data_IF_947364584375
#
_entry.id   IF_947364584375
#
_cell.length_a   1.000
_cell.length_b   1.000
_cell.length_c   1.000
_cell.angle_alpha   90.00
_cell.angle_beta   90.00
_cell.angle_gamma   90.00
#
_symmetry.space_group_name_H-M   'P 1'
#
loop_
_entity.id
_entity.type
_entity.pdbx_description
1 polymer ?
#
# COMPACT_ATOMS: atom_id res chain seq x y z
N UNK A 1 -10.71 -1.69 6.23
CA UNK A 1 -9.44 -2.59 5.94
C UNK A 1 -8.90 -3.79 5.72
N UNK A 2 -8.56 -4.46 4.63
CA UNK A 2 -8.24 -5.73 4.41
C UNK A 2 -6.90 -5.76 5.40
N UNK A 3 -6.77 -7.27 5.39
CA UNK A 3 -6.38 -8.21 6.63
C UNK A 3 -5.47 -9.17 5.47
N UNK A 4 -4.16 -9.40 5.91
CA UNK A 4 -3.77 -11.26 5.33
C UNK A 4 -4.90 -12.68 4.99
N UNK A 5 -5.22 -12.70 4.07
CA UNK A 5 -5.94 -13.84 3.81
C UNK A 5 -7.47 -13.28 3.07
N UNK A 6 -7.47 -11.70 3.01
CA UNK A 6 -8.67 -11.72 2.49
C UNK A 6 -8.42 -10.84 0.52
N UNK A 7 -10.34 -11.82 0.57
CA UNK A 7 -10.29 -11.49 -0.56
C UNK A 7 -10.55 -10.10 -1.22
N UNK A 8 -9.63 -9.70 -2.48
CA UNK A 8 -10.02 -8.29 -2.85
C UNK A 8 -11.00 -8.28 -3.94
N UNK A 9 -12.33 -8.11 -4.15
CA UNK A 9 -12.95 -7.67 -4.74
C UNK A 9 -13.17 -7.12 -5.66
N UNK A 10 -13.11 -7.31 -7.18
CA UNK A 10 -13.01 -6.36 -8.15
C UNK A 10 -14.15 -5.72 -8.84
N UNK A 11 -15.42 -5.63 -8.44
CA UNK A 11 -16.91 -5.30 -8.17
C UNK A 11 -16.59 -4.43 -7.15
N UNK A 12 -15.86 -3.66 -6.51
CA UNK A 12 -15.63 -2.54 -5.67
C UNK A 12 -14.82 -1.83 -6.16
N UNK A 13 -14.64 -0.71 -5.20
CA UNK A 13 -13.32 0.60 -5.41
C UNK A 13 -12.12 0.00 -5.60
N UNK A 14 -11.25 0.11 -6.31
CA UNK A 14 -9.93 -0.13 -6.69
C UNK A 14 -9.01 0.39 -4.83
N UNK A 15 -9.64 1.07 -3.95
CA UNK A 15 -9.07 1.86 -3.01
C UNK A 15 -8.42 0.58 -2.09
N UNK A 16 -7.35 0.06 -1.81
CA UNK A 16 -6.90 -0.62 -1.32
C UNK A 16 -6.87 -0.37 0.55
N UNK A 17 -6.05 0.22 0.48
CA UNK A 17 -5.17 1.27 1.31
C UNK A 17 -5.14 3.00 1.39
N UNK A 18 -5.25 3.99 2.07
CA UNK A 18 -4.53 5.04 2.55
C UNK A 18 -3.57 5.21 3.24
N UNK A 19 -2.27 5.39 2.98
CA UNK A 19 -0.82 5.73 3.86
C UNK A 19 -0.94 7.11 3.47
N UNK A 20 -0.85 7.63 4.98
CA UNK A 20 -0.43 9.21 4.97
C UNK A 20 0.71 8.90 6.16
N UNK A 21 1.74 9.93 5.79
CA UNK A 21 3.01 10.70 6.51
C UNK A 21 2.68 12.11 6.37
N UNK A 22 3.52 12.58 7.63
CA UNK A 22 3.48 13.69 8.24
C UNK A 22 5.02 14.27 8.09
N UNK A 23 5.21 15.31 7.38
CA UNK A 23 6.64 16.14 7.83
C UNK A 23 6.47 17.21 7.98
N UNK A 24 7.94 17.99 8.83
CA UNK A 24 7.81 19.11 8.71
C UNK A 24 7.99 20.10 7.45
N UNK A 25 8.43 20.01 6.62
CA UNK A 25 8.81 20.12 5.58
C UNK A 25 8.74 18.99 4.16
N UNK A 26 8.32 19.41 2.88
CA UNK A 26 7.56 18.78 1.86
C UNK A 26 8.61 17.45 1.90
N UNK A 27 9.82 18.11 1.66
CA UNK A 27 11.69 17.06 1.69
C UNK A 27 11.28 15.96 2.46
N UNK A 28 10.98 16.58 3.94
CA UNK A 28 11.03 15.39 4.86
C UNK A 28 9.94 14.94 4.62
N UNK A 29 8.50 14.89 4.02
CA UNK A 29 7.59 14.08 3.93
C UNK A 29 7.62 13.56 2.89
N UNK A 30 8.09 13.71 1.96
CA UNK A 30 8.53 13.64 0.27
C UNK A 30 9.81 11.50 0.78
N UNK A 31 10.75 11.82 1.85
CA UNK A 31 11.80 10.94 2.43
C UNK A 31 10.61 9.78 3.22
N UNK A 32 10.18 10.35 4.14
CA UNK A 32 9.04 9.67 5.32
C UNK A 32 8.32 8.72 4.21
N UNK A 33 7.95 9.20 3.33
CA UNK A 33 6.83 8.07 2.10
C UNK A 33 7.64 7.18 1.38
N UNK A 34 8.77 8.06 1.10
CA UNK A 34 9.36 7.05 0.19
C UNK A 34 9.96 5.94 1.03
N UNK A 35 10.52 5.84 2.14
CA UNK A 35 10.43 5.06 3.21
C UNK A 35 9.39 4.03 3.50
N UNK A 36 7.93 4.52 3.88
CA UNK A 36 6.90 3.73 4.02
C UNK A 36 6.48 3.15 2.94
N UNK A 37 6.78 3.68 1.55
CA UNK A 37 6.46 2.83 0.72
C UNK A 37 7.46 1.60 0.34
N UNK A 38 8.92 1.65 0.49
CA UNK A 38 9.49 0.50 0.47
C UNK A 38 9.52 -0.23 1.18
N UNK A 39 8.85 -0.37 2.65
CA UNK A 39 8.57 -1.00 3.83
C UNK A 39 6.99 -1.43 3.48
N UNK A 40 5.96 -1.13 2.86
CA UNK A 40 5.10 -1.16 2.09
C UNK A 40 5.16 -2.84 1.77
N UNK A 41 4.46 -3.78 2.07
CA UNK A 41 4.51 -5.43 1.52
C UNK A 41 2.90 -5.56 1.24
N UNK A 42 2.45 -5.52 0.32
CA UNK A 42 1.27 -6.01 -0.36
C UNK A 42 1.42 -7.52 -1.51
N UNK A 43 0.66 -8.61 -0.66
CA UNK A 43 1.05 -9.96 -1.91
C UNK A 43 -0.18 -10.23 -2.17
N UNK A 44 -0.32 -10.98 -3.39
CA UNK A 44 -1.67 -11.36 -4.24
C UNK A 44 -1.82 -10.22 -4.70
N UNK A 45 -1.89 -9.17 -4.53
CA UNK A 45 -2.53 -8.18 -5.66
C UNK A 45 -1.85 -7.03 -6.06
N UNK A 46 -1.65 -6.53 -7.51
CA UNK A 46 -1.16 -5.64 -7.99
C UNK A 46 -1.72 -4.06 -7.32
N UNK A 47 -0.34 -3.46 -6.92
CA UNK A 47 -0.40 -2.27 -6.80
C UNK A 47 0.38 -1.19 -7.45
N UNK A 48 -0.17 0.06 -7.02
CA UNK A 48 0.57 1.34 -7.80
C UNK A 48 1.43 1.61 -6.90
N UNK A 49 2.38 0.87 -6.02
CA UNK A 49 3.60 1.07 -5.08
C UNK A 49 4.63 1.77 -6.20
N UNK A 50 5.24 1.25 -6.80
CA UNK A 50 6.28 1.55 -7.86
C UNK A 50 6.18 2.73 -8.48
N UNK A 51 4.76 2.88 -9.22
CA UNK A 51 4.50 4.24 -9.80
C UNK A 51 4.51 4.95 -9.05
N UNK A 52 3.92 4.95 -7.34
CA UNK A 52 4.27 6.41 -6.35
C UNK A 52 5.46 6.10 -6.05
N UNK A 53 6.43 5.17 -5.80
CA UNK A 53 8.08 5.71 -5.88
C UNK A 53 8.72 6.59 -6.53
N UNK A 54 8.33 6.10 -7.96
CA UNK A 54 8.58 6.88 -9.09
C UNK A 54 8.00 8.36 -9.28
N UNK A 55 6.82 8.94 -9.05
CA UNK A 55 6.59 10.19 -8.69
C UNK A 55 7.47 11.13 -7.72
N UNK A 56 7.37 10.08 -6.89
CA UNK A 56 7.93 10.98 -5.54
C UNK A 56 9.33 10.78 -5.64
N UNK A 57 9.91 10.16 -6.64
CA UNK A 57 11.57 10.32 -7.13
C UNK A 57 11.56 11.57 -8.14
N UNK A 58 10.71 11.71 -8.93
CA UNK A 58 11.10 12.46 -10.07
C UNK A 58 10.72 14.10 -9.54
N UNK A 59 12.23 15.13 -10.22
CA UNK A 59 12.61 16.05 -9.81
C UNK A 59 11.37 17.30 -9.92
N UNK A 60 10.19 17.23 -10.69
CA UNK A 60 9.08 18.15 -11.38
C UNK A 60 8.87 17.86 -9.77
N UNK A 61 8.09 16.63 -9.30
CA UNK A 61 7.19 16.76 -8.13
C UNK A 61 8.22 16.95 -6.56
N UNK A 62 9.18 16.74 -6.59
CA UNK A 62 10.15 17.05 -5.50
C UNK A 62 9.90 18.67 -5.32
N UNK A 63 10.05 19.48 -6.47
CA UNK A 63 10.07 20.27 -6.50
C UNK A 63 9.07 21.32 -7.05
N UNK A 64 8.05 20.45 -6.49
CA UNK A 64 6.71 21.26 -6.74
C UNK A 64 6.28 21.74 -7.46
N UNK A 65 7.08 21.46 -9.23
CA UNK A 65 6.23 21.71 -10.52
C UNK A 65 5.33 21.19 -11.44
N UNK A 66 4.74 20.56 -10.62
CA UNK A 66 3.24 19.31 -10.60
C UNK A 66 2.43 20.13 -11.12
N UNK A 67 1.60 19.43 -11.93
CA UNK A 67 0.04 20.37 -12.26
C UNK A 67 -0.94 18.78 -12.12
N UNK A 68 -2.09 18.97 -12.52
CA UNK A 68 -3.09 17.91 -12.89
C UNK A 68 -2.83 17.37 -14.18
N UNK A 69 -2.42 17.60 -15.01
CA UNK A 69 -2.49 16.82 -16.47
C UNK A 69 -0.60 16.47 -16.10
N UNK A 70 0.60 16.77 -14.96
CA UNK A 70 1.57 16.23 -15.52
C UNK A 70 1.56 14.85 -15.89
N UNK A 71 1.11 14.17 -14.82
CA UNK A 71 1.07 12.43 -15.13
C UNK A 71 1.21 12.01 -16.47
N UNK A 72 -0.16 12.70 -17.29
CA UNK A 72 -0.11 12.50 -18.81
C UNK A 72 0.82 13.26 -19.93
N UNK A 73 0.81 13.93 -19.52
CA UNK A 73 2.32 14.80 -20.34
C UNK A 73 3.24 14.63 -20.43
N UNK A 74 3.81 14.34 -19.41
CA UNK A 74 5.33 14.42 -18.63
C UNK A 74 6.36 13.27 -18.03
N UNK A 75 5.31 12.28 -17.86
CA UNK A 75 5.62 10.95 -16.81
C UNK A 75 5.58 9.68 -17.76
N UNK A 76 5.74 9.12 -18.39
CA UNK A 76 6.17 8.23 -19.33
C UNK A 76 6.27 6.93 -18.28
N UNK A 77 5.41 6.72 -17.61
CA UNK A 77 6.25 4.86 -16.20
C UNK A 77 5.65 4.19 -17.15
N UNK A 78 6.44 3.17 -16.95
CA UNK A 78 6.32 1.67 -17.27
C UNK A 78 7.10 1.22 -16.24
N UNK A 79 5.74 -0.43 -15.61
CA UNK A 79 5.89 -0.88 -15.06
C UNK A 79 7.54 -1.64 -15.03
N UNK A 80 8.17 -1.85 -13.40
CA UNK A 80 9.13 -2.77 -13.56
C UNK A 80 8.64 -4.28 -14.20
N UNK A 81 9.37 -4.96 -14.82
CA UNK A 81 9.78 -6.54 -14.80
C UNK A 81 9.81 -6.95 -13.27
N UNK A 82 9.12 -7.97 -12.85
CA UNK A 82 9.82 -8.74 -11.49
C UNK A 82 11.19 -9.56 -11.91
N UNK A 83 12.16 -9.50 -11.37
CA UNK A 83 13.11 -10.13 -11.49
C UNK A 83 13.17 -11.40 -10.86
N UNK A 84 13.73 -12.69 -11.42
CA UNK A 84 13.88 -14.20 -11.27
C UNK A 84 14.03 -14.10 -9.41
N UNK A 85 15.15 -13.29 -8.58
CA UNK A 85 14.74 -13.41 -7.17
C UNK A 85 13.98 -13.06 -6.41
N UNK A 86 13.07 -12.01 -7.36
CA UNK A 86 11.67 -11.31 -6.13
C UNK A 86 10.75 -12.56 -6.47
N UNK A 87 10.89 -13.10 -7.89
CA UNK A 87 9.52 -14.08 -7.82
C UNK A 87 10.08 -15.49 -6.66
N UNK A 88 11.14 -15.81 -6.32
CA UNK A 88 11.79 -16.63 -5.53
C UNK A 88 11.12 -16.12 -3.93
N UNK A 89 11.56 -15.04 -4.02
CA UNK A 89 11.07 -14.32 -2.49
C UNK A 89 9.58 -14.25 -1.94
N UNK A 90 9.69 -14.15 -3.05
CA UNK A 90 7.92 -14.13 -3.25
C UNK A 90 6.90 -15.49 -2.70
N UNK A 91 7.50 -16.64 -3.55
CA UNK A 91 7.30 -17.78 -3.67
C UNK A 91 7.56 -18.40 -2.11
N UNK A 92 8.81 -17.89 -1.31
CA UNK A 92 8.99 -18.55 -0.16
C UNK A 92 8.10 -17.24 0.68
N UNK A 93 8.49 -16.13 0.51
CA UNK A 93 7.07 -15.23 1.67
C UNK A 93 5.83 -15.91 1.44
N UNK A 94 5.09 -16.84 0.87
CA UNK A 94 3.79 -17.29 0.58
C UNK A 94 4.06 -18.23 1.21
N UNK A 95 4.97 -19.33 1.29
CA UNK A 95 5.11 -20.60 1.96
C UNK A 95 5.16 -20.27 4.11
N UNK A 96 5.93 -19.08 3.86
CA UNK A 96 5.62 -19.45 5.24
C UNK A 96 4.52 -17.94 5.68
N UNK A 97 3.91 -17.82 5.47
CA UNK A 97 2.47 -16.87 5.67
C UNK A 97 1.31 -18.40 5.70
N UNK A 98 1.18 -19.20 4.81
CA UNK A 98 0.49 -20.40 4.75
C UNK A 98 0.32 -21.14 6.15
N UNK A 99 2.13 -21.11 6.38
CA UNK A 99 2.80 -22.25 8.15
C UNK A 99 2.12 -21.41 9.28
N UNK A 100 1.53 -20.03 8.68
CA UNK A 100 1.46 -19.21 10.22
C UNK A 100 0.03 -19.84 10.65
N UNK A 101 0.27 -20.03 11.83
CA UNK A 101 -1.48 -20.44 12.37
C UNK A 101 -1.62 -19.32 12.46
N UNK A 102 -3.31 -19.40 12.20
CA UNK A 102 -4.26 -18.33 12.16
C UNK A 102 -4.44 -17.67 13.71
N UNK A 103 -3.27 -17.70 14.48
CA UNK A 103 -3.77 -17.08 15.78
C UNK A 103 -3.51 -15.47 15.93
N UNK A 104 -3.74 -14.69 14.81
CA UNK A 104 -4.16 -13.19 14.90
C UNK A 104 -5.76 -12.89 14.57
N UNK A 105 -6.64 -13.90 14.83
CA UNK A 105 -8.08 -13.49 15.13
C UNK A 105 -7.93 -13.42 16.79
N UNK A 106 -7.53 -11.86 17.07
CA UNK A 106 -7.96 -11.71 18.71
C UNK A 106 -9.43 -11.79 18.48
N UNK A 107 -9.90 -12.96 19.22
CA UNK A 107 -11.43 -12.69 19.42
C UNK A 107 -11.66 -12.00 21.13
N UNK A 108 -10.39 -11.30 21.29
CA UNK A 108 -10.52 -10.32 22.61
C UNK A 108 -10.30 -8.94 22.12
N UNK A 109 -10.37 -8.94 20.80
CA UNK A 109 -10.29 -6.97 20.75
C UNK A 109 -11.48 -6.30 21.30
N UNK A 110 -11.21 -5.77 22.45
CA UNK A 110 -12.48 -4.90 23.11
C UNK A 110 -12.72 -3.71 22.41
N UNK A 111 -12.28 -3.14 21.67
CA UNK A 111 -12.59 -1.39 20.57
C UNK A 111 -13.12 -1.98 19.68
N UNK A 112 -13.10 -3.55 18.70
CA UNK A 112 -13.53 -3.54 17.70
C UNK A 112 -15.20 -3.34 17.67
N UNK A 113 -15.46 -1.90 16.51
CA UNK A 113 -16.55 -1.25 16.72
C UNK A 113 -17.76 -2.15 15.72
N UNK A 114 -17.28 -3.97 15.34
CA UNK A 114 -18.12 -4.85 14.89
C UNK A 114 -18.44 -5.74 15.93
N UNK A 115 -18.40 -5.62 17.02
CA UNK A 115 -18.97 -6.77 18.26
C UNK A 115 -19.68 -6.02 18.92
N UNK A 116 -19.95 -4.78 18.96
CA UNK A 116 -21.24 -3.73 19.15
C UNK A 116 -22.84 -3.42 17.99
N UNK A 117 -23.26 -4.76 17.78
CA UNK A 117 -24.65 -4.31 16.67
C UNK A 117 -25.23 -3.00 17.09
N UNK A 118 -25.23 -2.92 18.19
CA UNK A 118 -26.00 -1.35 18.82
C UNK A 118 -25.12 -0.43 19.02
N UNK A 119 -24.00 -0.11 18.23
CA UNK A 119 -22.72 1.20 18.53
C UNK A 119 -23.15 2.01 17.46
N UNK A 120 -24.11 1.83 16.60
CA UNK A 120 -24.34 2.56 15.20
C UNK A 120 -25.94 3.33 15.08
N UNK A 121 -26.49 2.98 16.10
CA UNK A 121 -27.66 4.32 16.43
C UNK A 121 -27.64 4.65 17.59
N UNK A 122 -27.36 6.12 17.46
CA UNK A 122 -28.23 7.10 18.26
C UNK A 122 -27.32 8.28 17.47
#
# INVERSE_FOLDING_TARGET
GFRAGDEVSHFYDPLLAKLIVFGESRETAIQKMQAALREFVAHGVTTNIDFMQDVLSHEDFTSGKVSTKWVENKFNWKPSTPTFESLIAASLADLTIVNRPSSIVNEHDPFSPWKNPNGFRN
#
